data_IF_426702233931
#
_entry.id   IF_426702233931
#
_cell.length_a   1.000
_cell.length_b   1.000
_cell.length_c   1.000
_cell.angle_alpha   90.00
_cell.angle_beta   90.00
_cell.angle_gamma   90.00
#
_symmetry.space_group_name_H-M   'P 1'
#
loop_
_entity.id
_entity.type
_entity.pdbx_description
1 polymer ?
#
# COMPACT_ATOMS: atom_id res chain seq x y z
N UNK A 1 -10.23 -15.70 10.96
CA UNK A 1 -9.90 -14.05 11.68
C UNK A 1 -10.77 -13.64 10.65
N UNK A 2 -11.79 -12.59 11.08
CA UNK A 2 -12.83 -11.64 10.12
C UNK A 2 -11.82 -10.93 9.03
N UNK A 3 -12.58 -10.98 8.25
CA UNK A 3 -11.52 -10.28 6.65
C UNK A 3 -11.97 -8.81 7.07
N UNK A 4 -11.38 -7.78 7.19
CA UNK A 4 -11.40 -6.17 7.90
C UNK A 4 -10.25 -5.45 6.48
N UNK A 5 -10.86 -4.56 6.00
CA UNK A 5 -10.31 -3.63 4.76
C UNK A 5 -9.01 -2.74 5.65
N UNK A 6 -8.79 -2.43 4.67
CA UNK A 6 -7.55 -0.98 5.43
C UNK A 6 -8.19 -0.03 5.72
N UNK A 7 -7.09 0.83 6.38
CA UNK A 7 -7.48 2.12 7.22
C UNK A 7 -7.32 3.03 5.54
N UNK A 8 -8.28 4.05 5.88
CA UNK A 8 -7.44 5.53 4.91
C UNK A 8 -6.23 6.25 5.29
N UNK A 9 -5.40 6.80 4.69
CA UNK A 9 -4.44 7.50 4.91
C UNK A 9 -5.06 9.02 5.56
N UNK A 10 -3.66 9.48 6.28
CA UNK A 10 -4.18 10.88 6.70
C UNK A 10 -4.23 12.10 5.88
N UNK A 11 -5.09 13.53 5.85
CA UNK A 11 -4.71 13.96 5.05
C UNK A 11 -3.62 14.92 5.51
N UNK A 12 -3.27 15.96 4.40
CA UNK A 12 -1.79 16.58 4.62
C UNK A 12 -2.31 17.86 5.24
N UNK A 13 -1.28 18.47 6.19
CA UNK A 13 -1.90 19.62 6.99
C UNK A 13 -2.11 20.72 6.28
N UNK A 14 -2.47 21.81 6.68
CA UNK A 14 -3.13 23.05 6.18
C UNK A 14 -4.69 22.86 5.27
N UNK A 15 -4.91 24.15 4.87
CA UNK A 15 -6.28 24.34 4.03
C UNK A 15 -6.05 23.80 2.42
N UNK A 16 -4.80 23.23 2.33
CA UNK A 16 -4.48 22.98 0.83
C UNK A 16 -3.54 21.82 0.99
N UNK A 17 -3.83 21.03 2.08
CA UNK A 17 -3.10 19.46 2.13
C UNK A 17 -4.03 18.35 1.17
N UNK A 18 -3.04 17.52 0.43
CA UNK A 18 -3.36 16.54 -0.12
C UNK A 18 -4.24 15.46 0.71
N UNK A 19 -5.39 15.04 -0.24
CA UNK A 19 -6.37 14.22 0.56
C UNK A 19 -5.41 12.81 0.94
N UNK A 20 -5.56 11.95 2.13
CA UNK A 20 -5.17 10.68 2.06
C UNK A 20 -5.79 9.64 1.41
N UNK A 21 -5.24 8.48 0.62
CA UNK A 21 -5.62 7.40 0.32
C UNK A 21 -6.27 6.54 0.90
N UNK A 22 -7.38 6.16 0.14
CA UNK A 22 -8.76 4.72 0.63
C UNK A 22 -7.72 3.95 1.09
N UNK A 23 -8.11 2.82 2.52
CA UNK A 23 -7.87 1.97 2.51
C UNK A 23 -8.57 0.86 2.04
N UNK A 24 -7.77 -0.57 1.66
CA UNK A 24 -7.89 -1.55 0.86
C UNK A 24 -8.75 -2.65 1.28
N UNK A 25 -9.40 -3.20 0.33
CA UNK A 25 -10.48 -4.05 0.72
C UNK A 25 -9.88 -5.35 0.77
N UNK A 26 -11.10 -5.99 1.33
CA UNK A 26 -10.62 -7.76 2.34
C UNK A 26 -11.59 -8.90 0.95
N UNK A 27 -10.72 -9.72 0.53
CA UNK A 27 -11.07 -10.72 -0.25
C UNK A 27 -11.02 -11.91 0.05
N UNK A 28 -12.19 -12.59 0.09
CA UNK A 28 -12.43 -14.11 0.71
C UNK A 28 -12.23 -15.77 -0.43
N UNK A 29 -11.59 -16.32 -0.98
CA UNK A 29 -12.07 -17.05 -2.03
C UNK A 29 -11.55 -18.76 -1.13
N UNK A 30 -12.85 -19.20 -1.34
CA UNK A 30 -12.47 -20.74 -0.77
C UNK A 30 -13.13 -21.66 -2.11
N UNK A 31 -12.47 -22.81 -2.16
CA UNK A 31 -12.49 -24.14 -3.20
C UNK A 31 -12.36 -24.88 -2.62
N UNK A 32 -13.27 -25.96 -2.77
CA UNK A 32 -12.82 -27.50 -2.49
C UNK A 32 -11.53 -27.92 -3.06
N UNK A 33 -11.43 -27.38 -4.38
CA UNK A 33 -10.35 -28.12 -5.51
C UNK A 33 -9.08 -27.42 -5.48
N UNK A 34 -8.34 -27.05 -6.62
CA UNK A 34 -7.45 -26.29 -6.56
C UNK A 34 -7.70 -24.59 -7.13
N UNK A 35 -6.91 -23.56 -5.79
CA UNK A 35 -7.12 -22.17 -6.67
C UNK A 35 -5.97 -22.23 -7.51
N UNK A 36 -5.94 -21.39 -8.42
CA UNK A 36 -4.59 -21.39 -9.25
C UNK A 36 -4.77 -19.67 -9.81
N UNK A 37 -3.26 -19.51 -9.26
CA UNK A 37 -3.22 -18.15 -9.88
C UNK A 37 -2.26 -18.17 -11.04
N UNK A 38 -2.85 -18.11 -11.35
CA UNK A 38 -1.03 -18.36 -13.11
C UNK A 38 -0.04 -16.82 -13.09
N UNK A 39 0.72 -17.34 -13.98
CA UNK A 39 2.13 -16.12 -14.34
C UNK A 39 1.56 -14.46 -14.18
N UNK A 40 0.39 -14.31 -15.26
CA UNK A 40 -0.05 -13.14 -15.42
C UNK A 40 -1.58 -13.04 -14.95
N UNK A 41 -1.87 -13.51 -13.30
CA UNK A 41 -3.09 -13.87 -12.63
C UNK A 41 -2.56 -12.93 -10.81
N UNK A 42 -3.34 -12.12 -10.67
CA UNK A 42 -2.96 -11.12 -9.48
C UNK A 42 -4.51 -11.33 -8.60
N UNK A 43 -4.22 -11.13 -7.23
CA UNK A 43 -5.27 -10.29 -6.09
C UNK A 43 -5.03 -9.99 -5.21
N UNK A 44 -5.63 -8.23 -5.66
CA UNK A 44 -5.30 -7.14 -5.36
C UNK A 44 -5.90 -6.65 -3.76
N UNK A 45 -5.98 -6.27 -3.09
CA UNK A 45 -6.18 -5.87 -1.61
C UNK A 45 -5.68 -4.35 -1.36
N UNK A 46 -4.85 -4.13 -2.11
CA UNK A 46 -4.18 -2.63 -2.30
C UNK A 46 -4.61 -1.52 -1.65
N UNK A 47 -3.99 -0.52 -0.50
CA UNK A 47 -4.79 0.69 -0.15
C UNK A 47 -4.34 1.49 -1.64
N UNK A 48 -5.12 2.92 -1.34
CA UNK A 48 -5.02 4.01 -2.41
C UNK A 48 -3.63 4.75 -2.00
N UNK A 49 -3.31 5.15 -3.30
CA UNK A 49 -2.76 6.59 -2.96
C UNK A 49 -3.09 8.26 -2.72
N UNK A 50 -2.54 8.64 -1.76
CA UNK A 50 -2.23 10.04 -0.93
C UNK A 50 -1.98 10.83 -2.38
N UNK A 51 -3.15 11.98 -2.40
CA UNK A 51 -2.91 12.83 -3.32
C UNK A 51 -1.90 14.06 -2.79
N UNK A 52 -1.45 14.46 -3.69
CA UNK A 52 -0.26 15.43 -3.36
C UNK A 52 -1.08 16.90 -3.07
N UNK A 53 0.15 17.81 -2.05
CA UNK A 53 -0.50 18.87 -1.95
C UNK A 53 -0.54 19.98 -2.82
N UNK A 54 -1.60 20.71 -2.57
CA UNK A 54 -2.36 21.65 -3.88
C UNK A 54 -1.14 22.98 -3.63
N UNK A 55 -1.17 23.95 -4.65
CA UNK A 55 -0.27 24.80 -4.89
C UNK A 55 -1.56 25.91 -4.29
N UNK A 56 -0.69 26.91 -3.75
CA UNK A 56 -1.66 28.28 -3.03
C UNK A 56 -0.94 29.16 -2.52
N UNK A 57 -1.59 30.07 -3.12
CA UNK A 57 -0.47 31.48 -2.85
C UNK A 57 -0.21 31.49 -1.47
N UNK A 58 1.31 32.05 -0.69
CA UNK A 58 1.50 32.47 0.29
C UNK A 58 1.13 31.00 1.19
N UNK A 59 0.66 29.58 0.84
CA UNK A 59 0.61 28.79 1.69
C UNK A 59 0.12 27.21 1.07
N UNK A 60 1.50 26.43 0.77
CA UNK A 60 1.21 25.50 -0.21
C UNK A 60 0.48 24.35 0.41
N UNK A 61 0.16 22.99 0.64
CA UNK A 61 0.11 21.94 1.44
C UNK A 61 0.71 20.85 1.13
N UNK A 62 0.72 20.35 2.76
CA UNK A 62 1.85 18.75 2.48
C UNK A 62 0.78 18.03 1.93
N UNK A 63 1.61 16.89 1.90
CA UNK A 63 0.86 15.68 0.82
C UNK A 63 0.19 14.95 1.83
N UNK A 64 -0.66 14.19 1.44
CA UNK A 64 -1.62 13.14 1.85
C UNK A 64 -0.54 11.92 2.09
N UNK A 65 -1.33 11.36 3.21
CA UNK A 65 -1.10 9.85 3.76
C UNK A 65 -1.26 8.69 2.63
N UNK A 66 -0.41 7.76 1.97
CA UNK A 66 -1.59 6.35 1.25
C UNK A 66 -2.29 5.49 2.99
N UNK A 67 -3.30 5.02 1.97
CA UNK A 67 -3.96 4.10 2.68
C UNK A 67 -3.09 2.51 3.21
N UNK A 68 -3.72 1.94 3.89
CA UNK A 68 -3.13 0.66 4.02
C UNK A 68 -3.77 -0.24 3.45
N UNK A 69 -2.95 -1.54 3.21
CA UNK A 69 -3.71 -2.38 2.67
C UNK A 69 -4.77 -3.24 3.57
N UNK A 70 -5.92 -3.89 2.45
CA UNK A 70 -6.62 -4.68 3.37
C UNK A 70 -6.42 -6.68 3.87
N UNK A 71 -7.30 -6.91 3.42
CA UNK A 71 -7.32 -8.73 3.82
C UNK A 71 -7.52 -9.51 2.61
N UNK A 72 -6.89 -10.74 2.58
CA UNK A 72 -6.75 -11.74 1.82
C UNK A 72 -6.67 -12.89 2.61
N UNK A 73 -7.81 -13.78 2.14
CA UNK A 73 -8.24 -15.50 2.72
C UNK A 73 -8.32 -15.92 1.28
N UNK A 74 -7.39 -17.39 1.51
CA UNK A 74 -7.10 -18.06 0.44
C UNK A 74 -7.87 -19.28 1.08
N UNK A 75 -8.58 -20.62 0.95
CA UNK A 75 -9.07 -21.53 1.27
C UNK A 75 -9.06 -22.50 0.22
N UNK A 76 -8.34 -23.66 0.63
CA UNK A 76 -8.29 -24.25 -0.63
C UNK A 76 -7.69 -25.94 -0.51
N UNK A 77 -8.09 -27.10 -1.19
CA UNK A 77 -6.86 -28.21 -1.04
C UNK A 77 -5.98 -27.94 -1.56
N UNK A 78 -6.24 -27.32 -2.41
CA UNK A 78 -4.17 -27.11 -3.62
C UNK A 78 -4.55 -25.25 -3.74
N UNK A 79 -3.45 -25.24 -3.25
CA UNK A 79 -2.85 -23.88 -3.68
C UNK A 79 -1.64 -23.63 -4.92
N UNK A 80 -1.92 -22.90 -5.78
CA UNK A 80 -0.87 -22.89 -6.87
C UNK A 80 -0.86 -21.54 -7.20
N UNK A 81 0.54 -21.08 -7.08
CA UNK A 81 0.67 -19.48 -6.98
C UNK A 81 2.06 -19.19 -7.96
N UNK A 82 1.85 -18.65 -9.00
CA UNK A 82 2.81 -18.11 -10.42
C UNK A 82 2.55 -16.93 -10.22
N UNK A 83 1.73 -15.79 -10.21
CA UNK A 83 1.25 -14.47 -9.90
C UNK A 83 1.52 -13.52 -9.13
N UNK A 84 0.69 -12.93 -8.61
CA UNK A 84 1.10 -12.48 -7.64
C UNK A 84 -0.17 -12.15 -6.23
N UNK A 85 0.01 -12.08 -5.29
CA UNK A 85 -1.21 -12.06 -4.51
C UNK A 85 -0.77 -10.73 -3.19
N UNK A 86 -1.44 -9.44 -3.35
CA UNK A 86 -0.97 -8.33 -2.75
C UNK A 86 -1.91 -7.55 -1.75
N UNK A 87 -1.37 -7.54 -0.59
CA UNK A 87 -2.07 -6.66 0.31
C UNK A 87 -1.07 -5.03 1.00
N UNK A 88 -0.46 -4.53 -0.16
CA UNK A 88 0.34 -3.77 0.32
C UNK A 88 -0.33 -2.20 0.32
N UNK A 89 0.28 -1.30 0.84
CA UNK A 89 -0.41 0.15 1.21
C UNK A 89 -0.01 0.93 -0.30
N UNK A 90 -0.72 1.93 0.23
CA UNK A 90 -0.07 2.96 -1.67
C UNK A 90 1.44 4.05 -0.95
N UNK A 91 1.34 4.73 -1.74
CA UNK A 91 2.63 5.54 -1.68
C UNK A 91 1.98 7.00 -0.94
N UNK A 92 2.62 7.56 -0.11
CA UNK A 92 1.95 8.94 0.04
C UNK A 92 2.35 10.05 -1.07
N UNK A 93 1.47 11.13 -0.99
CA UNK A 93 1.66 12.40 -1.75
C UNK A 93 2.92 13.46 -1.33
N UNK A 94 3.78 14.25 -2.60
CA UNK A 94 4.75 15.26 -2.16
C UNK A 94 3.99 16.39 -1.63
N UNK A 95 4.84 17.16 -0.88
CA UNK A 95 3.77 18.28 -0.96
C UNK A 95 4.35 19.31 -2.23
N UNK A 96 3.11 20.27 -2.07
CA UNK A 96 2.96 21.59 -3.27
C UNK A 96 4.58 22.53 -2.67
N UNK A 97 4.76 23.06 -4.41
CA UNK A 97 5.82 23.95 -3.76
C UNK A 97 5.70 25.49 -4.45
N UNK A 98 5.59 26.85 -3.42
CA UNK A 98 5.06 27.82 -3.94
C UNK A 98 6.47 28.39 -4.70
N UNK A 99 7.93 27.55 -4.60
CA UNK A 99 8.86 28.09 -5.74
C UNK A 99 8.90 27.80 -7.00
N UNK A 100 8.09 26.40 -7.46
CA UNK A 100 7.75 26.23 -8.74
C UNK A 100 6.18 26.55 -9.26
N UNK A 101 5.65 26.98 -8.36
CA UNK A 101 3.82 27.01 -8.50
C UNK A 101 3.75 25.86 -8.84
N UNK A 102 4.09 25.11 -8.57
CA UNK A 102 2.88 23.51 -8.94
C UNK A 102 2.41 22.53 -7.62
N UNK A 103 1.54 21.85 -7.92
CA UNK A 103 1.00 20.70 -7.10
C UNK A 103 2.33 19.81 -6.36
N UNK A 104 1.92 19.08 -5.66
CA UNK A 104 2.72 17.81 -5.36
C UNK A 104 2.53 16.63 -6.37
N UNK A 105 3.36 15.92 -6.69
CA UNK A 105 2.93 14.45 -6.91
C UNK A 105 1.89 13.69 -6.29
N UNK A 106 0.87 13.33 -6.46
CA UNK A 106 0.92 12.07 -5.74
C UNK A 106 0.84 10.89 -5.87
N UNK A 107 1.13 10.06 -4.24
CA UNK A 107 1.77 8.34 -4.44
C UNK A 107 0.72 7.74 -4.98
N UNK A 108 1.73 6.13 -5.41
CA UNK A 108 1.04 5.14 -6.45
C UNK A 108 0.16 4.21 -5.04
N UNK A 109 -0.81 4.04 -5.40
CA UNK A 109 -1.26 3.01 -5.17
C UNK A 109 -1.15 1.52 -4.96
N UNK A 110 -1.50 1.20 -4.09
CA UNK A 110 -0.74 -0.41 -3.73
C UNK A 110 -1.25 -1.02 -5.01
N UNK A 111 -0.19 -1.49 -5.88
CA UNK A 111 0.13 -2.45 -6.58
C UNK A 111 0.14 -3.81 -6.63
N UNK A 112 -0.57 -4.89 -7.47
CA UNK A 112 -0.26 -6.55 -7.31
C UNK A 112 1.50 -6.68 -7.56
N UNK A 113 2.07 -6.36 -6.82
CA UNK A 113 3.94 -6.40 -7.16
C UNK A 113 4.02 -6.45 -5.42
N UNK A 114 5.43 -7.03 -5.78
CA UNK A 114 6.32 -7.64 -4.39
C UNK A 114 7.05 -6.48 -4.20
N UNK A 115 7.01 -4.95 -5.03
CA UNK A 115 7.79 -3.64 -4.93
C UNK A 115 6.81 -2.76 -4.04
N UNK A 116 7.35 -1.65 -2.97
CA UNK A 116 6.34 -0.63 -2.93
C UNK A 116 6.02 -0.04 -3.69
N UNK A 117 4.63 0.45 -3.60
CA UNK A 117 3.74 1.44 -4.43
C UNK A 117 4.85 2.64 -4.19
N UNK A 118 5.59 3.52 -5.20
CA UNK A 118 6.22 4.79 -4.76
C UNK A 118 5.15 5.83 -4.35
N UNK A 119 5.81 6.86 -3.44
CA UNK A 119 5.84 8.02 -2.96
C UNK A 119 5.44 8.79 -4.26
N UNK A 120 5.22 9.97 -3.93
CA UNK A 120 5.04 10.94 -4.68
C UNK A 120 6.06 11.99 -4.60
N UNK A 121 6.71 11.86 -6.04
CA UNK A 121 7.97 12.89 -6.10
C UNK A 121 8.15 14.17 -6.22
N UNK A 122 8.37 15.18 -5.04
CA UNK A 122 8.79 16.45 -4.88
C UNK A 122 8.90 17.31 -6.34
N UNK A 123 8.81 18.62 -6.27
CA UNK A 123 9.54 19.66 -6.75
C UNK A 123 10.14 20.34 -6.03
N UNK A 124 11.09 21.20 -6.79
CA UNK A 124 11.76 22.31 -6.00
C UNK A 124 11.43 23.07 -4.60
N UNK A 125 11.82 22.95 -3.89
CA UNK A 125 10.67 23.30 -2.86
C UNK A 125 9.93 22.80 -1.95
N UNK A 126 9.65 21.36 -2.36
CA UNK A 126 8.84 20.63 -1.48
C UNK A 126 9.42 19.45 -1.06
N UNK A 127 9.03 18.26 -0.69
CA UNK A 127 9.82 17.34 -0.03
C UNK A 127 8.76 15.68 -0.37
N UNK A 128 9.71 14.91 -0.43
CA UNK A 128 8.81 13.77 -0.54
C UNK A 128 7.64 13.20 -0.30
N UNK A 129 7.11 12.11 -0.87
CA UNK A 129 5.99 11.52 -0.05
C UNK A 129 6.85 9.97 0.31
N UNK A 130 6.16 9.34 1.07
CA UNK A 130 7.08 7.74 1.60
C UNK A 130 6.30 7.04 0.73
N UNK A 131 7.01 5.90 0.36
CA UNK A 131 6.57 4.77 -0.11
C UNK A 131 6.33 3.86 0.74
N UNK A 132 4.75 3.29 0.23
CA UNK A 132 4.00 2.27 0.61
C UNK A 132 4.90 1.43 1.07
N UNK A 133 4.11 -0.12 1.87
CA UNK A 133 4.36 -1.32 1.89
C UNK A 133 4.66 -2.53 1.32
N UNK A 134 5.79 -3.26 1.02
CA UNK A 134 5.93 -4.14 0.25
C UNK A 134 5.95 -5.80 0.53
N UNK A 135 6.77 -6.68 0.03
CA UNK A 135 7.14 -7.77 0.49
C UNK A 135 7.49 -8.14 1.53
N UNK A 136 8.94 -7.45 1.93
CA UNK A 136 9.32 -7.21 3.31
C UNK A 136 9.84 -6.36 4.05
N UNK A 137 9.02 -5.33 4.06
CA UNK A 137 8.40 -4.13 5.20
C UNK A 137 7.33 -3.97 4.84
N UNK A 138 7.09 -4.26 6.41
CA UNK A 138 5.11 -4.26 6.83
C UNK A 138 5.12 -3.06 6.97
N UNK A 139 5.33 -1.49 7.12
CA UNK A 139 5.00 -0.53 7.64
C UNK A 139 5.49 0.59 6.06
N UNK A 140 5.02 1.15 5.73
CA UNK A 140 4.85 2.04 5.06
C UNK A 140 6.25 3.55 5.36
N UNK A 141 6.85 3.97 4.79
CA UNK A 141 7.82 4.71 4.72
C UNK A 141 7.41 6.01 5.45
N UNK A 142 8.20 7.05 6.39
CA UNK A 142 7.60 8.19 6.44
C UNK A 142 7.44 8.84 4.74
N UNK A 143 6.79 10.15 4.75
CA UNK A 143 7.36 11.20 3.76
C UNK A 143 8.42 11.57 4.44
N UNK A 144 9.45 12.46 3.75
CA UNK A 144 10.50 13.57 3.73
C UNK A 144 9.82 14.77 4.71
N UNK A 145 10.97 15.12 5.87
CA UNK A 145 10.55 16.51 6.48
C UNK A 145 11.57 17.30 5.70
N UNK A 146 10.69 18.44 5.82
CA UNK A 146 11.37 20.03 5.16
C UNK A 146 12.83 19.76 5.98
N UNK A 147 13.47 19.65 5.56
CA UNK A 147 15.13 19.91 6.04
C UNK A 147 15.66 21.70 6.04
N UNK A 148 14.86 22.79 5.03
CA UNK A 148 15.42 23.83 4.83
C UNK A 148 14.23 24.76 5.17
N UNK A 149 14.31 26.20 5.59
CA UNK A 149 12.75 26.51 5.69
C UNK A 149 12.45 27.18 4.32
N UNK A 150 13.39 26.82 3.36
CA UNK A 150 12.90 26.57 1.77
C UNK A 150 11.83 25.74 1.24
N UNK A 151 11.58 24.79 1.97
CA UNK A 151 11.41 23.45 1.90
C UNK A 151 9.90 23.77 2.67
N UNK A 152 8.63 24.50 1.94
CA UNK A 152 7.36 24.98 2.69
C UNK A 152 6.28 23.84 3.04
N UNK A 153 6.63 22.84 2.66
CA UNK A 153 5.76 21.41 2.99
C UNK A 153 6.08 19.87 2.70
N UNK A 154 5.77 19.10 3.56
CA UNK A 154 5.96 18.19 4.10
C UNK A 154 5.59 16.89 3.06
N UNK A 155 6.38 15.90 2.83
CA UNK A 155 5.49 14.29 1.88
C UNK A 155 4.87 13.69 3.25
N UNK A 156 3.56 13.21 2.38
CA UNK A 156 2.40 12.23 3.26
C UNK A 156 3.63 11.30 3.62
N UNK A 157 2.92 10.34 4.73
CA UNK A 157 3.69 8.89 4.83
C UNK A 157 2.97 8.10 4.17
N UNK A 158 3.85 6.63 3.75
CA UNK A 158 2.90 5.76 3.08
C UNK A 158 2.32 4.48 3.90
N UNK A 159 1.53 3.93 3.18
CA UNK A 159 0.12 3.32 4.01
C UNK A 159 0.93 1.85 3.91
N UNK A 160 0.70 1.28 5.44
CA UNK A 160 1.19 0.16 5.77
C UNK A 160 0.39 -1.41 5.07
N UNK A 161 0.86 -1.94 5.26
CA UNK A 161 0.50 -3.52 4.73
C UNK A 161 -0.53 -4.03 4.94
N UNK A 162 -1.49 -4.83 4.46
CA UNK A 162 -2.43 -5.64 5.02
C UNK A 162 -2.03 -7.26 5.08
N UNK A 163 -2.95 -7.91 5.57
CA UNK A 163 -2.55 -9.28 5.64
C UNK A 163 -2.96 -10.05 5.13
N UNK A 164 -2.50 -11.05 4.71
CA UNK A 164 -2.76 -13.00 3.73
C UNK A 164 -2.91 -13.56 4.38
N UNK A 165 -3.74 -14.57 4.85
CA UNK A 165 -3.92 -16.10 5.27
C UNK A 165 -4.38 -16.94 4.08
N UNK A 166 -3.61 -17.87 4.32
CA UNK A 166 -3.57 -18.86 3.49
C UNK A 166 -4.14 -20.34 4.12
N UNK A 167 -5.04 -21.03 3.96
CA UNK A 167 -5.98 -22.42 4.52
C UNK A 167 -5.57 -23.32 3.31
N UNK A 168 -4.52 -24.35 3.69
CA UNK A 168 -4.34 -25.11 2.55
C UNK A 168 -4.24 -26.78 3.18
N UNK A 169 -4.43 -27.60 2.23
CA UNK A 169 -4.25 -29.11 2.61
C UNK A 169 -2.85 -29.34 2.37
N UNK A 170 -2.42 -29.12 0.91
CA UNK A 170 -1.51 -29.41 0.63
C UNK A 170 -1.30 -27.71 -0.19
N UNK A 171 0.16 -26.90 0.04
CA UNK A 171 0.57 -25.94 -0.77
C UNK A 171 1.19 -26.42 -2.10
N UNK A 172 0.84 -25.29 -3.02
CA UNK A 172 1.98 -25.64 -4.17
C UNK A 172 3.15 -25.54 -4.07
N UNK A 173 4.03 -25.29 -4.81
CA UNK A 173 5.55 -24.94 -4.74
C UNK A 173 5.64 -23.78 -4.64
N UNK A 174 6.44 -23.71 -3.56
CA UNK A 174 6.83 -22.16 -3.06
C UNK A 174 6.28 -20.71 -3.03
N UNK A 175 4.43 -21.14 -2.44
CA UNK A 175 4.00 -19.94 -2.76
C UNK A 175 4.16 -18.54 -1.82
N UNK A 176 4.95 -18.76 -1.25
CA UNK A 176 5.45 -17.43 -0.25
C UNK A 176 6.20 -16.42 -1.41
N UNK A 177 6.86 -17.04 -2.33
CA UNK A 177 7.79 -16.07 -3.22
C UNK A 177 6.82 -15.32 -4.05
N UNK A 178 5.14 -15.20 -3.78
CA UNK A 178 4.49 -14.98 -4.58
C UNK A 178 3.56 -13.80 -3.66
N UNK A 179 3.70 -13.58 -2.16
CA UNK A 179 2.93 -13.11 -1.50
C UNK A 179 3.71 -11.60 -1.25
N UNK A 180 3.11 -10.31 -1.04
CA UNK A 180 3.32 -9.02 -0.51
C UNK A 180 2.13 -8.68 0.20
N UNK A 181 2.20 -8.22 1.70
CA UNK A 181 3.28 -9.05 2.54
C UNK A 181 3.90 -10.03 2.45
N UNK A 182 5.19 -10.52 2.82
CA UNK A 182 5.87 -11.98 2.57
C UNK A 182 5.62 -12.81 3.96
N UNK A 183 5.76 -13.87 4.14
CA UNK A 183 5.75 -14.27 5.33
C UNK A 183 6.69 -14.16 6.22
N UNK A 184 7.93 -13.56 5.69
CA UNK A 184 8.98 -12.85 7.24
C UNK A 184 8.06 -11.95 7.82
N UNK A 185 7.43 -11.33 7.47
CA UNK A 185 7.18 -9.85 7.99
C UNK A 185 6.15 -10.29 8.96
N UNK A 186 5.50 -11.82 9.13
CA UNK A 186 4.02 -11.98 10.10
C UNK A 186 3.03 -11.48 9.28
N UNK A 187 2.93 -11.15 8.35
CA UNK A 187 1.50 -10.70 8.23
C UNK A 187 0.98 -11.36 6.92
N UNK A 188 1.88 -12.13 6.16
CA UNK A 188 1.28 -13.52 5.53
C UNK A 188 1.59 -14.76 6.67
N UNK A 189 0.32 -15.59 6.53
CA UNK A 189 0.33 -16.93 7.45
C UNK A 189 -0.61 -17.78 6.68
N UNK A 190 0.40 -19.07 7.12
CA UNK A 190 -0.33 -20.72 6.35
C UNK A 190 -0.48 -21.59 7.59
N UNK A 191 -1.65 -21.77 7.27
CA UNK A 191 -1.88 -23.21 7.85
C UNK A 191 -3.34 -24.17 7.17
N UNK A 192 -3.82 -24.63 8.26
CA UNK A 192 -4.90 -26.17 7.64
C UNK A 192 -6.51 -25.10 7.43
N UNK A 193 -7.37 -25.64 6.43
CA UNK A 193 -8.75 -25.12 6.50
C UNK A 193 -9.19 -25.63 7.46
N UNK A 194 -10.20 -25.58 8.01
CA UNK A 194 -11.13 -25.87 9.40
C UNK A 194 -11.67 -27.12 8.84
N UNK A 195 -11.50 -28.56 9.49
CA UNK A 195 -11.98 -29.71 9.16
C UNK A 195 -13.47 -29.47 8.98
N UNK A 196 -14.49 -29.66 8.02
CA UNK A 196 -15.78 -29.25 8.07
C UNK A 196 -15.97 -30.87 7.98
#
# INVERSE_FOLDING_TARGET
MPLVGGSGGGGGAGPHGGTGGGGGGAIQISAQGTIRIGVRGSIDAGGGGGQGGLRAPGNTGAGGGGGSGGAILLEAAVLEVEGVVAANGGGGGAGGSQETDVDGRSGVSGQPALTAAPGGLAQPGATDGGDGSDAMNRDGRNGENAALDSEENAGGGGGGAGRIRINVVRPGAAPEAHLSPAPGTGLATFGSPALR
#
